data_IF_809058584648
#
_entry.id   IF_809058584648
#
_cell.length_a   1.000
_cell.length_b   1.000
_cell.length_c   1.000
_cell.angle_alpha   90.00
_cell.angle_beta   90.00
_cell.angle_gamma   90.00
#
_symmetry.space_group_name_H-M   'P 1'
#
loop_
_entity.id
_entity.type
_entity.pdbx_description
1 polymer ?
#
# COMPACT_ATOMS: atom_id res chain seq x y z
N UNK A 1 -15.69 -0.67 -3.15
CA UNK A 1 -15.92 0.56 -3.35
C UNK A 1 -15.16 1.88 -4.14
N UNK A 2 -15.30 2.25 -5.31
CA UNK A 2 -14.43 3.38 -5.91
C UNK A 2 -15.09 4.80 -5.31
N UNK A 3 -14.32 6.09 -5.34
CA UNK A 3 -15.00 7.20 -4.68
C UNK A 3 -14.44 8.09 -5.65
N UNK A 4 -15.65 9.22 -5.94
CA UNK A 4 -15.21 10.00 -7.06
C UNK A 4 -14.44 10.87 -6.33
N UNK A 5 -14.44 11.39 -4.84
CA UNK A 5 -13.49 12.16 -4.25
C UNK A 5 -13.00 11.58 -3.08
N UNK A 6 -11.11 11.77 -2.98
CA UNK A 6 -10.49 11.32 -2.02
C UNK A 6 -11.07 11.76 -0.31
N UNK A 7 -11.26 11.09 0.75
CA UNK A 7 -11.64 11.35 2.20
C UNK A 7 -10.74 10.37 2.45
N UNK A 8 -10.42 11.06 4.02
CA UNK A 8 -9.82 10.22 4.63
C UNK A 8 -9.78 8.89 5.12
N UNK A 9 -9.10 8.24 5.39
CA UNK A 9 -9.26 6.64 5.29
C UNK A 9 -9.25 6.10 3.99
N UNK A 10 -9.49 6.76 2.84
CA UNK A 10 -9.75 6.08 1.69
C UNK A 10 -8.36 5.54 1.03
N UNK A 11 -7.81 4.57 0.21
CA UNK A 11 -6.73 4.31 -0.35
C UNK A 11 -6.52 5.02 -1.64
N UNK A 12 -5.46 5.83 -1.82
CA UNK A 12 -5.03 5.80 -3.33
C UNK A 12 -4.50 5.05 -4.13
N UNK A 13 -4.80 4.58 -5.33
CA UNK A 13 -3.74 3.44 -6.01
C UNK A 13 -3.91 3.96 -7.50
N UNK A 14 -2.54 4.53 -7.82
CA UNK A 14 -1.81 5.20 -9.11
C UNK A 14 -1.10 4.58 -9.93
N UNK A 15 -1.30 4.98 -11.00
CA UNK A 15 0.03 4.13 -12.72
C UNK A 15 1.14 5.46 -12.08
N UNK A 16 1.96 4.56 -12.10
CA UNK A 16 3.34 5.71 -11.94
C UNK A 16 3.78 6.12 -13.71
N UNK A 17 3.64 7.16 -13.85
CA UNK A 17 3.65 7.85 -15.28
C UNK A 17 4.64 8.94 -15.45
N UNK A 18 5.73 9.01 -14.62
CA UNK A 18 6.26 10.33 -14.76
C UNK A 18 6.23 11.39 -13.40
N UNK A 19 7.34 12.75 -13.10
CA UNK A 19 8.62 12.39 -13.69
C UNK A 19 9.61 12.44 -12.41
N UNK A 20 9.62 12.04 -11.36
CA UNK A 20 11.06 11.87 -10.50
C UNK A 20 11.74 10.69 -10.46
N UNK A 21 12.41 10.91 -11.33
CA UNK A 21 13.76 9.28 -11.67
C UNK A 21 14.38 9.12 -10.64
N UNK A 22 13.64 8.41 -9.15
CA UNK A 22 14.75 8.12 -8.85
C UNK A 22 14.30 6.77 -7.53
N UNK A 23 14.17 5.36 -9.18
CA UNK A 23 14.89 4.61 -9.33
C UNK A 23 14.40 4.19 -10.66
N UNK A 24 13.83 4.66 -11.54
CA UNK A 24 13.73 4.09 -13.07
C UNK A 24 13.97 2.78 -13.28
N UNK A 25 14.24 1.68 -12.36
CA UNK A 25 14.37 0.25 -12.97
C UNK A 25 14.23 -0.22 -11.31
N UNK A 26 13.23 -0.43 -10.79
CA UNK A 26 13.21 -1.39 -9.68
C UNK A 26 13.36 -2.62 -10.10
N UNK A 27 13.73 -3.18 -11.40
CA UNK A 27 14.44 -3.83 -11.83
C UNK A 27 13.59 -4.86 -13.28
N UNK A 28 13.61 -4.07 -14.08
CA UNK A 28 12.21 -4.30 -15.10
C UNK A 28 11.50 -4.79 -14.53
N UNK A 29 11.31 -4.71 -13.65
CA UNK A 29 9.58 -5.19 -13.31
C UNK A 29 9.71 -7.17 -12.58
N UNK A 30 11.13 -7.28 -12.54
CA UNK A 30 10.89 -9.00 -12.80
C UNK A 30 10.98 -9.88 -13.73
N UNK A 31 11.08 -9.25 -14.91
CA UNK A 31 10.99 -9.77 -16.26
C UNK A 31 10.18 -10.61 -16.92
N UNK A 32 8.75 -10.30 -17.03
CA UNK A 32 7.55 -11.33 -17.47
C UNK A 32 6.08 -10.99 -17.71
N UNK A 33 5.51 -11.19 -16.43
CA UNK A 33 4.37 -11.01 -16.06
C UNK A 33 3.51 -10.22 -14.81
N UNK A 34 2.88 -9.49 -15.00
CA UNK A 34 1.97 -9.22 -14.04
C UNK A 34 1.69 -8.71 -12.38
N UNK A 35 1.55 -7.47 -12.44
CA UNK A 35 0.63 -6.32 -12.40
C UNK A 35 0.46 -4.92 -13.03
N UNK A 36 -0.08 -5.42 -13.85
CA UNK A 36 -0.15 -4.27 -15.41
C UNK A 36 -0.54 -3.03 -15.14
N UNK A 37 -1.44 -2.75 -14.05
CA UNK A 37 -2.33 -1.34 -13.60
C UNK A 37 -2.36 -0.44 -12.70
N UNK A 38 -1.86 -1.38 -11.75
CA UNK A 38 -1.79 -0.13 -10.52
C UNK A 38 0.14 -0.42 -9.42
N UNK A 39 0.53 0.66 -9.18
CA UNK A 39 1.98 -0.04 -8.81
C UNK A 39 2.33 0.83 -7.99
N UNK A 40 1.70 1.46 -7.28
CA UNK A 40 1.72 2.21 -5.93
C UNK A 40 0.32 2.46 -5.06
N UNK A 41 0.26 2.29 -3.84
CA UNK A 41 -0.50 2.71 -2.66
C UNK A 41 -0.40 4.02 -1.73
N UNK A 42 -0.97 4.44 -0.97
CA UNK A 42 -1.10 5.19 -0.37
C UNK A 42 -2.54 5.86 0.61
N UNK A 43 -2.19 5.96 1.91
CA UNK A 43 -3.81 6.38 2.21
C UNK A 43 -3.83 7.95 2.87
N UNK A 44 -5.11 8.24 2.62
CA UNK A 44 -5.44 9.44 2.47
C UNK A 44 -5.65 9.79 3.83
N UNK A 45 -5.12 11.00 4.01
CA UNK A 45 -5.12 11.85 5.37
C UNK A 45 -5.95 13.00 5.90
N UNK A 46 -6.24 13.41 6.92
CA UNK A 46 -7.16 14.81 7.34
C UNK A 46 -6.15 15.53 6.72
N UNK A 47 -6.59 16.71 6.20
CA UNK A 47 -5.93 18.44 5.88
C UNK A 47 -5.32 18.02 4.55
N UNK A 48 -5.47 17.12 3.62
CA UNK A 48 -5.16 17.41 2.40
C UNK A 48 -3.76 16.32 2.28
N UNK A 49 -3.72 15.62 3.09
CA UNK A 49 -2.19 15.44 3.06
C UNK A 49 -2.85 13.29 3.11
N UNK A 50 -1.24 13.18 2.75
CA UNK A 50 -1.28 11.13 2.93
C UNK A 50 -0.06 10.61 3.06
N UNK A 51 -0.04 9.53 3.75
CA UNK A 51 0.80 8.71 3.66
C UNK A 51 1.28 7.38 3.26
N UNK A 52 2.75 7.40 2.80
CA UNK A 52 3.17 6.28 1.94
C UNK A 52 4.05 5.98 2.00
N UNK A 53 4.52 4.69 1.36
CA UNK A 53 5.85 4.23 1.60
C UNK A 53 6.50 3.62 0.50
N UNK A 54 7.86 5.00 0.38
CA UNK A 54 8.83 4.85 -0.60
C UNK A 54 9.80 4.59 -0.42
N UNK A 55 10.98 4.32 -1.67
CA UNK A 55 12.18 4.75 -1.16
C UNK A 55 12.34 5.78 -0.22
N UNK A 56 12.98 5.52 0.83
CA UNK A 56 13.59 6.40 1.59
C UNK A 56 12.93 5.90 3.08
N UNK A 57 11.69 5.65 3.04
CA UNK A 57 10.64 4.85 3.87
C UNK A 57 9.64 5.76 3.92
N UNK A 58 8.47 5.41 4.92
CA UNK A 58 7.14 5.88 5.27
C UNK A 58 7.53 7.06 5.36
N UNK A 59 6.64 8.22 4.77
CA UNK A 59 6.06 9.60 5.04
C UNK A 59 5.19 10.13 4.73
N UNK A 60 4.88 11.44 5.45
CA UNK A 60 3.58 12.09 5.24
C UNK A 60 3.67 13.40 4.05
N UNK A 61 3.01 12.92 2.72
CA UNK A 61 2.91 14.58 1.83
C UNK A 61 1.39 15.04 1.87
N UNK A 62 2.00 16.03 0.86
CA UNK A 62 0.63 16.86 0.31
C UNK A 62 -0.26 15.71 -0.50
N UNK A 63 -1.66 15.72 -0.34
CA UNK A 63 -2.14 15.37 -1.35
C UNK A 63 -2.22 15.41 -2.45
N UNK A 64 -1.75 16.63 -2.76
CA UNK A 64 -1.22 17.55 -4.34
C UNK A 64 -0.29 16.75 -4.57
N UNK A 65 0.58 15.84 -4.11
CA UNK A 65 1.28 15.65 -4.88
C UNK A 65 0.98 14.96 -5.97
N UNK A 66 0.29 13.85 -5.94
CA UNK A 66 -0.55 13.55 -6.90
C UNK A 66 -1.20 14.36 -8.00
N UNK A 67 -1.46 15.18 -7.78
CA UNK A 67 -2.31 16.57 -8.56
C UNK A 67 -1.75 15.79 -10.38
N UNK A 68 -2.62 15.66 -11.41
CA UNK A 68 -2.29 15.04 -12.62
C UNK A 68 -2.15 14.10 -12.66
N UNK A 69 -1.71 12.95 -11.67
CA UNK A 69 -2.14 11.60 -11.66
C UNK A 69 -3.06 10.95 -11.81
N UNK A 70 -2.76 9.69 -12.37
CA UNK A 70 -4.39 8.91 -12.53
C UNK A 70 -4.55 7.91 -11.22
N UNK A 71 -5.36 8.55 -10.25
CA UNK A 71 -4.97 8.00 -9.19
C UNK A 71 -7.12 7.15 -8.75
N UNK A 72 -6.92 6.13 -8.49
CA UNK A 72 -8.08 5.38 -8.60
C UNK A 72 -7.88 5.29 -6.69
N UNK A 73 -9.14 5.85 -6.48
CA UNK A 73 -9.44 6.29 -4.64
C UNK A 73 -10.69 4.81 -4.34
N UNK A 74 -10.23 3.67 -3.54
CA UNK A 74 -10.77 3.32 -3.29
C UNK A 74 -10.70 2.82 -1.57
N UNK A 75 -12.37 2.38 -0.91
CA UNK A 75 -12.17 1.75 0.92
C UNK A 75 -13.50 0.68 0.30
N UNK A 76 -13.69 0.09 1.70
CA UNK A 76 -14.60 -1.03 1.82
C UNK A 76 -15.93 -0.01 1.71
N UNK A 77 -16.99 -1.15 1.69
CA UNK A 77 -18.42 -0.77 1.34
C UNK A 77 -18.97 -0.63 2.81
N UNK A 78 -19.48 1.02 3.08
CA UNK A 78 -20.09 1.32 4.25
C UNK A 78 -18.92 1.33 5.94
N UNK A 79 -17.59 1.71 5.29
CA UNK A 79 -16.40 1.92 6.54
C UNK A 79 -16.85 3.46 6.83
N UNK A 80 -16.99 3.05 8.06
CA UNK A 80 -17.58 4.00 9.41
C UNK A 80 -16.56 5.28 9.49
N UNK A 81 -17.44 6.26 9.81
CA UNK A 81 -15.92 7.68 9.91
C UNK A 81 -15.10 7.64 11.04
N UNK A 82 -16.20 6.71 12.40
CA UNK A 82 -14.87 6.29 13.16
C UNK A 82 -13.97 5.40 13.41
N UNK A 83 -14.14 4.57 12.24
CA UNK A 83 -13.72 3.66 11.59
C UNK A 83 -12.11 4.23 11.15
N UNK A 84 -12.36 5.39 10.11
CA UNK A 84 -11.81 6.32 9.18
C UNK A 84 -10.85 6.83 10.14
N UNK A 85 -11.16 7.42 11.14
CA UNK A 85 -10.54 8.62 12.20
C UNK A 85 -9.41 7.57 13.23
N UNK A 86 -9.91 6.23 13.27
CA UNK A 86 -8.74 5.43 13.31
C UNK A 86 -7.51 4.65 12.96
N UNK A 87 -7.87 4.26 11.42
CA UNK A 87 -7.38 4.34 10.70
C UNK A 87 -6.23 5.13 10.32
N UNK A 88 -6.40 6.31 10.29
CA UNK A 88 -5.97 7.75 10.39
C UNK A 88 -4.82 7.55 11.48
N UNK A 89 -5.56 7.83 12.25
CA UNK A 89 -4.45 7.63 13.45
C UNK A 89 -3.58 6.96 14.23
N UNK A 90 -3.63 5.41 13.43
CA UNK A 90 -3.08 4.41 13.57
C UNK A 90 -1.71 4.55 12.60
N UNK A 91 -2.17 5.41 11.21
CA UNK A 91 -0.78 5.65 10.34
C UNK A 91 0.09 6.61 10.98
N UNK A 92 0.08 7.29 12.25
CA UNK A 92 1.39 8.01 12.74
C UNK A 92 2.03 7.51 13.24
N UNK A 93 1.87 6.19 13.13
CA UNK A 93 2.94 5.44 13.77
C UNK A 93 3.70 4.79 13.02
N UNK A 94 3.69 5.20 11.90
CA UNK A 94 4.33 4.54 10.56
C UNK A 94 5.04 5.52 10.13
N UNK A 95 5.39 6.42 10.27
CA UNK A 95 6.20 7.52 9.82
C UNK A 95 7.14 7.47 9.85
N UNK A 96 8.32 7.43 9.16
CA UNK A 96 9.94 7.15 9.17
C UNK A 96 10.01 5.22 9.00
N UNK A 97 8.83 4.69 8.82
CA UNK A 97 9.56 3.53 8.54
C UNK A 97 9.89 2.85 7.36
N UNK A 98 11.41 2.36 7.61
CA UNK A 98 12.44 1.77 6.46
C UNK A 98 11.40 1.02 5.79
N UNK A 99 11.81 1.48 4.25
CA UNK A 99 11.17 0.45 3.37
C UNK A 99 11.87 -0.35 2.92
N UNK A 100 10.92 -2.10 2.76
CA UNK A 100 11.60 -3.13 2.01
C UNK A 100 11.91 -3.28 1.03
N UNK A 101 12.48 -3.47 0.03
CA UNK A 101 12.93 -3.91 -0.87
C UNK A 101 12.57 -5.92 -0.97
N UNK A 102 12.88 -6.20 0.01
CA UNK A 102 13.73 -7.78 0.44
C UNK A 102 11.88 -8.29 0.45
N UNK A 103 10.92 -7.49 0.76
CA UNK A 103 9.51 -7.60 1.09
C UNK A 103 9.11 -8.04 -0.68
N UNK A 104 9.25 -7.44 -1.51
CA UNK A 104 9.00 -7.68 -2.59
C UNK A 104 9.66 -8.58 -3.43
N UNK A 105 10.79 -8.78 -3.35
CA UNK A 105 11.59 -10.53 -3.28
C UNK A 105 11.09 -11.47 -3.11
N UNK A 106 10.64 -10.99 -1.10
CA UNK A 106 9.59 -12.21 -0.61
C UNK A 106 8.80 -12.28 -1.59
N UNK A 107 7.83 -11.66 -1.69
CA UNK A 107 6.61 -11.76 -2.74
C UNK A 107 6.58 -12.68 -3.69
N UNK A 108 7.82 -12.31 -4.33
CA UNK A 108 8.15 -12.50 -5.76
C UNK A 108 8.67 -14.05 -5.69
N UNK A 109 9.25 -14.70 -4.43
CA UNK A 109 10.00 -16.10 -4.41
C UNK A 109 9.30 -16.96 -4.14
N UNK A 110 8.16 -16.44 -3.08
CA UNK A 110 6.84 -17.41 -2.71
C UNK A 110 5.87 -17.52 -3.74
N UNK A 111 5.73 -16.14 -5.07
CA UNK A 111 5.11 -16.81 -6.21
C UNK A 111 5.48 -17.95 -6.95
N UNK A 112 7.19 -17.80 -7.25
CA UNK A 112 7.88 -18.65 -7.69
C UNK A 112 7.63 -20.39 -6.98
N UNK A 113 7.04 -20.86 -5.88
CA UNK A 113 7.17 -21.60 -5.00
C UNK A 113 8.45 -22.37 -4.42
N UNK A 114 9.79 -21.26 -4.44
CA UNK A 114 11.20 -21.13 -3.68
C UNK A 114 10.22 -21.29 -2.27
N UNK A 115 10.75 -22.39 -1.50
CA UNK A 115 11.00 -22.46 0.27
C UNK A 115 12.17 -21.63 0.71
N UNK A 116 11.60 -20.83 1.48
CA UNK A 116 12.39 -20.40 1.67
C UNK A 116 12.39 -20.06 3.55
N UNK A 117 12.64 -20.72 4.20
CA UNK A 117 12.94 -20.75 5.53
C UNK A 117 12.64 -19.18 5.94
N UNK A 118 11.67 -18.84 7.35
CA UNK A 118 11.43 -17.72 7.80
C UNK A 118 11.20 -16.26 6.80
N UNK A 119 10.58 -16.68 5.86
CA UNK A 119 9.87 -15.77 4.70
C UNK A 119 8.71 -15.26 5.31
N UNK A 120 7.85 -15.93 5.82
CA UNK A 120 6.87 -15.31 6.65
C UNK A 120 6.93 -14.37 7.50
N UNK A 121 7.60 -14.97 8.04
CA UNK A 121 8.29 -13.97 9.75
C UNK A 121 8.74 -12.76 9.04
N UNK A 122 9.48 -12.42 8.09
CA UNK A 122 9.79 -11.39 7.21
C UNK A 122 9.24 -10.30 6.91
N UNK A 123 8.02 -11.13 6.11
CA UNK A 123 6.93 -10.35 5.58
C UNK A 123 5.76 -9.60 6.42
N UNK A 124 5.74 -10.24 7.44
CA UNK A 124 4.59 -10.13 8.60
C UNK A 124 5.63 -9.22 9.75
N UNK A 125 6.79 -8.78 9.45
CA UNK A 125 7.56 -7.55 10.17
C UNK A 125 7.05 -6.31 9.64
N UNK A 126 6.75 -5.50 10.67
CA UNK A 126 6.50 -3.91 10.47
C UNK A 126 7.75 -2.90 10.60
N UNK A 127 8.62 -3.26 11.27
CA UNK A 127 10.02 -2.51 11.08
C UNK A 127 10.35 -2.23 9.65
N UNK A 128 9.47 -2.65 8.59
CA UNK A 128 10.30 -2.52 7.13
C UNK A 128 8.68 -2.55 6.42
N UNK A 129 8.39 -1.78 5.94
CA UNK A 129 7.37 -2.06 4.55
C UNK A 129 7.01 -1.29 3.34
N UNK A 130 6.63 -2.13 2.96
CA UNK A 130 6.45 -1.74 1.42
C UNK A 130 4.94 -0.89 0.81
N UNK A 131 4.38 0.17 0.44
CA UNK A 131 3.32 0.57 -0.04
C UNK A 131 1.95 -0.15 0.16
N UNK A 132 1.88 -0.97 0.03
CA UNK A 132 0.43 -1.42 0.13
C UNK A 132 0.36 -2.37 1.58
N UNK A 133 1.45 -2.70 1.94
CA UNK A 133 1.28 -3.33 3.09
C UNK A 133 1.50 -2.26 4.04
N UNK A 134 1.89 -1.39 4.58
CA UNK A 134 2.16 0.15 4.93
C UNK A 134 0.41 0.30 5.50
N UNK A 135 -0.39 0.44 3.89
CA UNK A 135 -1.93 0.93 3.87
C UNK A 135 -2.85 -0.05 5.03
N UNK A 136 -2.51 -1.31 4.85
CA UNK A 136 -3.02 -2.62 4.83
C UNK A 136 -3.16 -2.56 6.72
N UNK A 137 -1.85 -2.68 6.97
CA UNK A 137 -1.32 -2.62 8.21
C UNK A 137 -1.71 -1.29 9.06
N UNK A 138 -2.31 0.18 9.02
CA UNK A 138 -2.65 0.94 9.05
C UNK A 138 -4.37 0.64 9.11
N UNK A 139 -4.77 -0.35 8.59
CA UNK A 139 -6.41 -0.78 8.38
C UNK A 139 -6.38 -1.44 9.41
N UNK A 140 -5.57 -2.57 9.21
CA UNK A 140 -5.51 -3.65 10.71
C UNK A 140 -5.67 -3.01 11.87
N UNK A 141 -4.80 -1.80 12.52
CA UNK A 141 -4.13 -1.45 13.40
C UNK A 141 -5.57 -0.54 13.62
N UNK A 142 -6.42 0.04 12.82
CA UNK A 142 -7.66 0.79 12.89
C UNK A 142 -9.35 0.35 13.14
N UNK A 143 -8.43 -1.37 13.08
CA UNK A 143 -9.47 -2.14 13.61
C UNK A 143 -10.44 -3.42 12.25
N UNK A 144 -10.11 -2.94 10.72
CA UNK A 144 -10.67 -3.41 10.01
C UNK A 144 -9.75 -4.29 9.27
N UNK A 145 -10.09 -5.06 8.88
CA UNK A 145 -9.61 -6.15 8.01
C UNK A 145 -10.26 -5.80 6.89
N UNK A 146 -9.32 -5.52 5.94
CA UNK A 146 -9.01 -5.74 4.66
C UNK A 146 -9.16 -7.35 3.63
N UNK A 147 -8.17 -8.05 3.90
CA UNK A 147 -8.19 -9.23 3.70
C UNK A 147 -8.32 -10.84 4.73
N UNK A 148 -9.25 -11.78 4.80
CA UNK A 148 -9.67 -12.68 5.15
C UNK A 148 -9.73 -13.68 4.91
N UNK A 149 -8.89 -14.31 3.49
CA UNK A 149 -8.43 -14.91 2.52
C UNK A 149 -7.67 -16.12 3.03
N UNK A 150 -6.90 -15.97 4.22
CA UNK A 150 -5.44 -16.91 4.74
C UNK A 150 -4.44 -16.32 4.02
N UNK A 151 -3.92 -15.52 3.60
CA UNK A 151 -2.86 -15.08 2.93
C UNK A 151 -2.23 -15.12 4.17
N UNK A 152 -0.72 -14.96 3.82
CA UNK A 152 0.43 -14.22 5.31
C UNK A 152 0.43 -12.93 5.37
N UNK A 153 0.53 -12.70 6.67
CA UNK A 153 0.11 -11.07 7.20
C UNK A 153 1.42 -10.35 6.83
N UNK A 154 0.92 -9.04 5.89
CA UNK A 154 1.49 -8.55 5.17
C UNK A 154 1.71 -8.52 3.67
N UNK A 155 1.43 -9.99 3.44
CA UNK A 155 1.22 -10.02 1.66
C UNK A 155 0.51 -9.57 1.57
N UNK A 156 0.55 -8.23 1.09
CA UNK A 156 -0.69 -7.35 -0.09
C UNK A 156 0.06 -6.97 -0.91
N UNK A 157 -0.48 -6.47 -1.97
CA UNK A 157 -0.25 -6.07 -3.33
C UNK A 157 -1.00 -5.03 -3.82
N UNK A 158 -0.28 -3.98 -4.22
CA UNK A 158 -1.57 -2.49 -4.85
C UNK A 158 -2.56 -3.31 -5.44
N UNK A 159 -2.47 -4.11 -6.84
CA UNK A 159 -3.41 -5.13 -7.32
C UNK A 159 -4.59 -5.99 -6.42
N UNK A 160 -3.92 -6.49 -5.54
CA UNK A 160 -4.81 -7.40 -4.53
C UNK A 160 -5.88 -5.98 -3.89
N UNK A 161 -5.17 -5.12 -3.08
CA UNK A 161 -6.26 -3.73 -2.76
C UNK A 161 -7.73 -3.54 -4.21
N UNK A 162 -6.89 -3.41 -4.98
CA UNK A 162 -7.78 -2.82 -6.10
C UNK A 162 -8.96 -4.27 -6.42
N UNK A 163 -8.61 -5.14 -6.57
CA UNK A 163 -9.60 -6.42 -6.40
C UNK A 163 -10.46 -6.72 -5.53
N UNK A 164 -10.02 -6.02 -4.12
CA UNK A 164 -11.04 -6.61 -2.58
C UNK A 164 -11.74 -5.18 -2.66
N UNK A 165 -11.56 -3.88 -3.43
CA UNK A 165 -12.07 -2.72 -3.05
C UNK A 165 -12.49 -2.02 -3.87
N UNK A 166 -12.33 -2.66 -5.09
CA UNK A 166 -12.96 -1.83 -6.86
C UNK A 166 -14.23 -1.90 -6.83
N UNK A 167 -14.76 -3.22 -5.80
CA UNK A 167 -16.35 -3.51 -6.65
C UNK A 167 -17.36 -2.36 -6.13
#
# INVERSE_FOLDING_TARGET
>A
MIQARPQPGDIGLTQINGTVGRLIRFGQWLNGNGFADYQHAFLVLPGDRLIEAEPGGARVAPLDSYAGADVVYVCPSGLADADRDRICAASSAYEGVPYSFLDYLAIATHRLRMPVPGLRRYVAATGHMICSQLVDQCYQDGGVRLFDDGRWPGYVTPLALYDQLAD
#
